data_IF_374028776285
#
_entry.id   IF_374028776285
#
_cell.length_a   1.000
_cell.length_b   1.000
_cell.length_c   1.000
_cell.angle_alpha   90.00
_cell.angle_beta   90.00
_cell.angle_gamma   90.00
#
_symmetry.space_group_name_H-M   'P 1'
#
loop_
_entity.id
_entity.type
_entity.pdbx_description
1 polymer ?
#
# COMPACT_ATOMS: atom_id res chain seq x y z
N UNK A 1 -8.41 16.89 15.79
CA UNK A 1 -7.60 17.25 16.84
C UNK A 1 -5.92 17.67 15.90
N UNK A 2 -6.10 18.86 17.22
CA UNK A 2 -4.48 19.78 16.63
C UNK A 2 -3.86 18.91 17.24
N UNK A 3 -3.08 17.85 16.23
CA UNK A 3 -1.37 17.18 16.31
C UNK A 3 -1.04 18.41 15.71
N UNK A 4 0.71 18.15 16.47
CA UNK A 4 1.78 18.61 15.63
C UNK A 4 2.23 18.21 13.90
N UNK A 5 2.60 19.13 13.10
CA UNK A 5 2.96 18.20 11.69
C UNK A 5 3.32 17.09 11.97
N UNK A 6 4.65 17.15 12.85
CA UNK A 6 5.36 15.74 13.46
C UNK A 6 3.85 14.61 13.67
N UNK A 7 3.44 14.90 14.89
CA UNK A 7 2.44 13.64 14.60
C UNK A 7 1.56 13.31 13.60
N UNK A 8 0.75 14.52 12.99
CA UNK A 8 0.18 14.08 11.83
C UNK A 8 0.98 13.16 10.89
N UNK A 9 2.21 13.35 10.65
CA UNK A 9 3.05 12.62 9.18
C UNK A 9 3.25 11.14 9.70
N UNK A 10 3.74 11.20 11.43
CA UNK A 10 3.82 9.96 11.94
C UNK A 10 2.28 8.92 11.84
N UNK A 11 1.13 9.49 11.74
CA UNK A 11 -0.27 9.11 11.81
C UNK A 11 -0.06 8.23 9.85
N UNK A 12 -0.11 9.14 9.08
CA UNK A 12 0.21 8.96 8.14
C UNK A 12 1.20 7.67 7.44
N UNK A 13 2.42 7.73 8.08
CA UNK A 13 3.03 6.53 7.68
C UNK A 13 2.69 5.52 8.23
N UNK A 14 2.29 5.42 9.65
CA UNK A 14 1.68 4.23 10.24
C UNK A 14 0.27 3.49 9.20
N UNK A 15 -0.62 4.64 9.24
CA UNK A 15 -1.26 4.09 8.18
C UNK A 15 -1.04 3.72 7.03
N UNK A 16 0.04 3.86 6.00
CA UNK A 16 0.32 3.69 4.97
C UNK A 16 1.22 2.27 5.42
N UNK A 17 1.68 2.16 6.17
CA UNK A 17 2.39 1.18 7.26
C UNK A 17 1.07 -0.46 7.38
N UNK A 18 0.57 -0.15 8.07
CA UNK A 18 -0.49 -1.29 8.05
C UNK A 18 -1.49 -1.51 6.32
N UNK A 19 -1.87 -0.73 5.95
CA UNK A 19 -2.70 -0.76 4.87
C UNK A 19 -2.32 -1.64 3.58
N UNK A 20 -0.74 -1.22 3.63
CA UNK A 20 0.55 -2.08 2.59
C UNK A 20 0.60 -3.23 3.27
N UNK A 21 0.53 -3.34 4.37
CA UNK A 21 0.49 -5.07 5.14
C UNK A 21 -0.38 -6.00 4.48
N UNK A 22 -1.57 -5.23 4.91
CA UNK A 22 -2.88 -6.03 4.52
C UNK A 22 -2.98 -6.36 3.07
N UNK A 23 -3.03 -5.52 2.08
CA UNK A 23 -2.56 -5.56 0.63
C UNK A 23 -1.84 -6.42 0.39
N UNK A 24 -0.41 -7.13 0.52
CA UNK A 24 0.27 -7.70 0.40
C UNK A 24 -0.44 -9.11 1.13
N UNK A 25 -0.78 -9.38 1.77
CA UNK A 25 -1.24 -10.25 2.79
C UNK A 25 -2.54 -11.04 1.87
N UNK A 26 -3.23 -9.92 1.01
CA UNK A 26 -4.38 -9.91 0.02
C UNK A 26 -3.85 -10.48 -1.30
N UNK A 27 -2.53 -10.00 -1.68
CA UNK A 27 -2.11 -10.35 -2.62
C UNK A 27 -1.52 -11.80 -2.99
N UNK A 28 -1.07 -12.10 -1.99
CA UNK A 28 -0.50 -13.55 -1.66
C UNK A 28 -1.53 -14.48 -2.13
N UNK A 29 -3.13 -14.61 -2.16
CA UNK A 29 -4.08 -15.44 -2.32
C UNK A 29 -5.13 -14.62 -3.77
N UNK A 30 -4.61 -13.57 -4.00
CA UNK A 30 -5.60 -13.03 -4.70
C UNK A 30 -5.23 -13.15 -6.37
N UNK A 31 -6.68 -13.09 -6.95
CA UNK A 31 -6.80 -13.81 -8.52
C UNK A 31 -5.61 -12.37 -9.75
N UNK A 32 -5.95 -12.74 -10.72
CA UNK A 32 -4.98 -11.75 -11.59
C UNK A 32 -5.82 -10.38 -11.57
N UNK A 33 -7.09 -10.69 -11.73
CA UNK A 33 -8.02 -9.32 -11.49
C UNK A 33 -7.95 -8.58 -10.47
N UNK A 34 -7.60 -9.18 -9.14
CA UNK A 34 -7.53 -8.60 -7.81
C UNK A 34 -6.13 -8.48 -7.68
N UNK A 35 -5.00 -8.54 -7.91
CA UNK A 35 -3.54 -8.21 -8.09
C UNK A 35 -3.74 -6.41 -9.11
N UNK A 36 -4.16 -6.93 -10.51
CA UNK A 36 -4.50 -5.25 -10.85
C UNK A 36 -4.93 -3.57 -9.90
N UNK A 37 -6.23 -4.42 -9.56
CA UNK A 37 -7.06 -4.07 -8.42
C UNK A 37 -6.03 -3.23 -6.91
N UNK A 38 -5.30 -4.24 -6.26
CA UNK A 38 -4.39 -4.59 -5.50
C UNK A 38 -3.11 -3.39 -5.71
N UNK A 39 -2.39 -3.56 -7.25
CA UNK A 39 -1.74 -2.49 -7.89
C UNK A 39 -2.06 -0.94 -7.88
N UNK A 40 -3.29 -1.36 -8.19
CA UNK A 40 -3.82 0.63 -8.30
C UNK A 40 -3.74 0.71 -7.04
N UNK A 41 -4.84 0.42 -5.64
CA UNK A 41 -4.32 1.11 -4.30
C UNK A 41 -3.17 1.18 -3.85
N UNK A 42 -1.62 0.63 -4.03
CA UNK A 42 -1.08 0.50 -4.15
C UNK A 42 -0.30 1.87 -4.14
N UNK A 43 -0.50 2.60 -5.80
CA UNK A 43 0.11 3.37 -6.18
C UNK A 43 -0.77 4.93 -5.57
N UNK A 44 -1.97 4.65 -5.37
CA UNK A 44 -2.88 5.68 -4.50
C UNK A 44 -2.30 5.63 -3.07
N UNK A 45 -1.42 5.07 -2.82
CA UNK A 45 -1.93 4.69 -1.25
C UNK A 45 -0.24 5.41 -0.76
N UNK A 46 1.07 4.98 -1.85
CA UNK A 46 1.99 5.15 -1.33
C UNK A 46 2.95 5.82 -2.89
N UNK A 47 3.96 7.15 -2.66
CA UNK A 47 4.79 7.18 -3.73
C UNK A 47 5.31 5.99 -4.17
N UNK A 48 6.17 5.42 -3.20
CA UNK A 48 7.25 4.15 -3.47
C UNK A 48 6.47 2.61 -3.47
N UNK A 49 5.33 2.79 -4.94
CA UNK A 49 4.19 1.75 -4.89
C UNK A 49 5.21 0.91 -5.86
N UNK A 50 5.85 1.81 -6.73
CA UNK A 50 6.07 0.60 -8.16
C UNK A 50 6.95 -0.88 -7.68
N UNK A 51 8.24 -0.43 -6.24
CA UNK A 51 8.56 -1.21 -5.92
C UNK A 51 8.28 -2.74 -4.84
N UNK A 52 7.16 -2.02 -4.71
CA UNK A 52 6.47 -3.00 -3.75
C UNK A 52 5.35 -4.10 -5.05
N UNK A 53 4.73 -3.11 -6.08
CA UNK A 53 4.31 -3.76 -7.07
C UNK A 53 5.20 -4.89 -7.56
N UNK A 54 6.51 -4.49 -8.35
CA UNK A 54 7.31 -5.68 -9.07
C UNK A 54 7.96 -6.82 -7.69
N UNK A 55 7.97 -6.03 -6.44
CA UNK A 55 8.47 -7.21 -5.30
C UNK A 55 7.44 -7.89 -5.33
N UNK A 56 6.33 -7.80 -5.57
CA UNK A 56 4.66 -8.58 -4.78
C UNK A 56 4.00 -9.48 -6.13
N UNK A 57 4.74 -9.00 -7.77
CA UNK A 57 4.86 -9.71 -8.55
C UNK A 57 3.47 -9.26 -9.30
N UNK A 58 2.68 -8.25 -9.37
CA UNK A 58 1.29 -7.83 -8.93
C UNK A 58 0.80 -7.69 -10.60
N UNK A 59 1.58 -7.17 -11.24
CA UNK A 59 1.30 -6.82 -12.88
C UNK A 59 2.56 -7.85 -13.45
N UNK A 60 2.22 -8.35 -14.61
CA UNK A 60 3.21 -8.88 -15.58
C UNK A 60 3.09 -8.31 -16.69
#
# INVERSE_FOLDING_TARGET
MSGSERRRELRRRRHRRKQVGKLTVKAGKASPAEKLEIARKLRRLTPGAEILIERLSLVS
#
